data_IF_702938231670
#
_entry.id   IF_702938231670
#
_cell.length_a   1.000
_cell.length_b   1.000
_cell.length_c   1.000
_cell.angle_alpha   90.00
_cell.angle_beta   90.00
_cell.angle_gamma   90.00
#
_symmetry.space_group_name_H-M   'P 1'
#
loop_
_entity.id
_entity.type
_entity.pdbx_description
1 polymer ?
#
# COMPACT_ATOMS: atom_id res chain seq x y z
N UNK A 1 -4.48 -16.93 -16.32
CA UNK A 1 -3.93 -16.97 -15.08
C UNK A 1 -3.63 -15.22 -14.91
N UNK A 2 -4.43 -14.63 -13.95
CA UNK A 2 -4.42 -13.10 -13.67
C UNK A 2 -3.39 -12.65 -13.01
N UNK A 3 -2.95 -11.22 -13.30
CA UNK A 3 -1.75 -10.67 -12.91
C UNK A 3 -1.43 -10.60 -11.13
N UNK A 4 -2.93 -10.14 -10.49
CA UNK A 4 -2.85 -10.51 -9.43
C UNK A 4 -2.83 -11.45 -8.60
N UNK A 5 -2.58 -12.92 -9.11
CA UNK A 5 -2.57 -14.27 -8.46
C UNK A 5 -1.47 -14.67 -8.91
N UNK A 6 -0.42 -14.27 -9.43
CA UNK A 6 1.01 -14.97 -10.06
C UNK A 6 1.79 -15.14 -8.56
N UNK A 7 1.66 -16.05 -8.47
CA UNK A 7 2.43 -17.09 -7.73
C UNK A 7 4.26 -16.29 -7.53
N UNK A 8 4.87 -16.03 -7.08
CA UNK A 8 6.22 -15.21 -7.11
C UNK A 8 6.85 -17.08 -7.88
N UNK A 9 7.31 -16.42 -8.81
CA UNK A 9 8.05 -17.80 -9.50
C UNK A 9 9.91 -17.82 -8.44
N UNK A 10 10.09 -19.35 -8.13
CA UNK A 10 11.77 -19.92 -7.95
C UNK A 10 12.52 -18.76 -8.08
N UNK A 11 12.84 -18.06 -9.42
CA UNK A 11 13.96 -17.55 -9.90
C UNK A 11 13.42 -15.87 -10.21
N UNK A 12 13.13 -15.21 -9.37
CA UNK A 12 12.39 -13.73 -9.52
C UNK A 12 13.16 -12.94 -8.69
N UNK A 13 13.49 -11.72 -9.08
CA UNK A 13 14.20 -10.37 -8.36
C UNK A 13 13.51 -10.35 -7.02
N UNK A 14 14.49 -9.72 -5.77
CA UNK A 14 13.80 -9.48 -4.49
C UNK A 14 12.74 -8.51 -4.72
N UNK A 15 12.89 -7.58 -5.34
CA UNK A 15 11.81 -6.00 -5.78
C UNK A 15 11.18 -7.30 -6.46
N UNK A 16 10.64 -7.91 -7.41
CA UNK A 16 9.73 -8.59 -7.87
C UNK A 16 8.83 -9.33 -6.49
N UNK A 17 9.50 -10.04 -5.87
CA UNK A 17 8.82 -10.69 -4.71
C UNK A 17 8.08 -9.62 -3.95
N UNK A 18 8.88 -8.70 -3.34
CA UNK A 18 8.31 -7.50 -3.03
C UNK A 18 7.24 -6.64 -4.03
N UNK A 19 6.90 -6.40 -4.81
CA UNK A 19 5.49 -6.47 -5.57
C UNK A 19 4.61 -6.96 -5.39
N UNK A 20 4.95 -8.58 -5.48
CA UNK A 20 3.62 -9.01 -5.61
C UNK A 20 3.30 -9.71 -3.98
N UNK A 21 3.85 -9.01 -2.70
CA UNK A 21 3.02 -9.03 -1.15
C UNK A 21 2.60 -8.00 -1.33
N UNK A 22 2.27 -6.92 -2.34
CA UNK A 22 1.74 -5.72 -2.68
C UNK A 22 0.17 -5.76 -2.68
N UNK A 23 -0.17 -6.93 -3.66
CA UNK A 23 -1.26 -7.22 -4.13
C UNK A 23 -2.80 -7.30 -3.14
N UNK A 24 -2.10 -7.47 -2.27
CA UNK A 24 -3.80 -7.39 -1.07
C UNK A 24 -3.54 -5.74 -1.36
N UNK A 25 -3.08 -5.23 -1.14
CA UNK A 25 -3.46 -3.47 -0.91
C UNK A 25 -3.54 -2.79 -2.10
N UNK A 26 -2.93 -3.61 -3.80
CA UNK A 26 -3.31 -3.03 -4.62
C UNK A 26 -4.66 -3.25 -5.24
N UNK A 27 -5.11 -4.54 -5.10
CA UNK A 27 -6.24 -5.40 -5.35
C UNK A 27 -7.84 -4.12 -5.17
N UNK A 28 -7.86 -3.84 -3.68
CA UNK A 28 -9.30 -3.11 -3.89
C UNK A 28 -8.92 -1.97 -4.40
N UNK A 29 -8.19 -1.11 -5.12
CA UNK A 29 -7.93 0.15 -5.79
C UNK A 29 -7.70 0.17 -7.12
N UNK A 30 -7.87 -1.13 -7.47
CA UNK A 30 -8.80 -1.74 -8.86
C UNK A 30 -9.85 -2.48 -9.26
N UNK A 31 -10.34 -1.99 -10.09
CA UNK A 31 -11.42 -2.67 -10.77
C UNK A 31 -11.45 -2.78 -12.03
N UNK A 32 -12.00 -4.46 -12.44
CA UNK A 32 -12.18 -4.88 -13.77
C UNK A 32 -13.74 -4.06 -14.24
N UNK A 33 -14.28 -3.30 -15.36
CA UNK A 33 -15.25 -3.18 -15.99
C UNK A 33 -15.32 -4.12 -17.33
N UNK A 34 -16.81 -4.80 -17.52
CA UNK A 34 -16.56 -6.34 -18.42
C UNK A 34 -17.07 -5.53 -19.66
N UNK A 35 -16.32 -5.79 -20.42
CA UNK A 35 -16.96 -5.71 -21.62
C UNK A 35 -17.34 -7.13 -22.72
N UNK A 36 -16.33 -7.59 -22.89
CA UNK A 36 -16.46 -9.00 -23.70
C UNK A 36 -16.09 -10.33 -22.76
N UNK A 37 -15.70 -9.81 -21.45
CA UNK A 37 -15.14 -10.90 -20.57
C UNK A 37 -14.23 -11.58 -20.76
N UNK A 38 -13.62 -11.03 -21.27
CA UNK A 38 -12.49 -12.35 -22.15
C UNK A 38 -10.87 -12.14 -21.23
N UNK A 39 -10.60 -10.89 -21.05
CA UNK A 39 -9.76 -10.29 -20.43
C UNK A 39 -9.79 -10.91 -18.60
N UNK A 40 -10.95 -10.76 -18.32
CA UNK A 40 -10.90 -11.01 -16.89
C UNK A 40 -11.34 -12.10 -16.17
N UNK A 41 -10.46 -12.52 -15.40
CA UNK A 41 -11.27 -14.07 -14.31
C UNK A 41 -12.25 -13.70 -14.04
N UNK A 42 -13.25 -14.64 -13.73
CA UNK A 42 -14.48 -15.20 -13.44
C UNK A 42 -14.37 -15.29 -11.91
N UNK A 43 -13.56 -15.62 -11.11
CA UNK A 43 -13.09 -15.65 -9.78
C UNK A 43 -11.99 -14.58 -8.98
N UNK A 44 -11.31 -14.47 -9.24
CA UNK A 44 -10.40 -14.00 -9.23
C UNK A 44 -9.84 -12.12 -9.12
N UNK A 45 -10.52 -11.71 -10.46
CA UNK A 45 -10.09 -10.23 -10.61
C UNK A 45 -11.28 -9.64 -9.72
N UNK A 46 -11.08 -8.16 -9.70
CA UNK A 46 -12.30 -7.28 -8.81
C UNK A 46 -13.33 -6.39 -9.79
N UNK A 47 -14.21 -7.57 -10.75
CA UNK A 47 -15.01 -7.16 -11.29
C UNK A 47 -16.41 -7.08 -10.67
N UNK A 48 -16.89 -8.16 -9.84
CA UNK A 48 -18.01 -7.83 -9.24
C UNK A 48 -17.71 -6.92 -8.31
N UNK A 49 -19.29 -6.38 -7.88
CA UNK A 49 -19.27 -5.01 -6.68
C UNK A 49 -19.07 -5.56 -5.27
N UNK A 50 -19.24 -6.74 -4.75
CA UNK A 50 -18.73 -7.23 -3.41
C UNK A 50 -17.18 -7.67 -3.59
N UNK A 51 -16.45 -7.53 -4.71
CA UNK A 51 -14.95 -7.96 -4.76
C UNK A 51 -15.20 -8.83 -5.62
N UNK A 52 -13.40 -9.96 -5.32
CA UNK A 52 -13.44 -10.93 -6.12
C UNK A 52 -13.80 -11.73 -5.69
N UNK A 53 -15.01 -12.68 -6.53
CA UNK A 53 -15.82 -13.99 -5.40
C UNK A 53 -15.20 -14.75 -5.24
N UNK A 54 -13.65 -15.17 -5.25
CA UNK A 54 -13.23 -16.11 -4.64
C UNK A 54 -12.79 -15.88 -3.18
N UNK A 55 -12.55 -14.49 -3.17
CA UNK A 55 -12.40 -13.65 -1.60
C UNK A 55 -13.74 -13.37 -0.96
N UNK A 56 -15.09 -13.13 -1.43
CA UNK A 56 -16.06 -13.39 -0.71
C UNK A 56 -16.77 -14.30 -0.50
N UNK A 57 -16.75 -15.40 -1.56
CA UNK A 57 -17.22 -16.38 -1.62
C UNK A 57 -16.21 -17.89 -0.82
N UNK A 58 -17.27 -18.16 -0.70
CA UNK A 58 -15.93 -19.65 0.66
C UNK A 58 -15.10 -20.43 -1.51
N UNK A 59 -14.39 -20.83 -1.36
CA UNK A 59 -13.38 -21.70 -2.36
C UNK A 59 -14.66 -22.78 -3.09
N UNK A 60 -16.19 -23.16 -2.50
CA UNK A 60 -16.95 -23.94 -2.90
C UNK A 60 -17.17 -23.39 -4.19
N UNK A 61 -17.68 -22.34 -3.76
CA UNK A 61 -18.36 -21.68 -4.94
C UNK A 61 -17.59 -21.45 -6.79
N UNK A 62 -16.41 -21.65 -6.71
CA UNK A 62 -15.96 -22.28 -7.95
C UNK A 62 -16.16 -23.26 -8.43
N UNK A 63 -16.19 -24.61 -7.56
CA UNK A 63 -16.97 -26.10 -7.74
C UNK A 63 -18.52 -25.97 -8.54
N UNK A 64 -19.39 -24.95 -7.43
CA UNK A 64 -20.74 -25.42 -7.80
C UNK A 64 -21.26 -25.18 -9.12
N UNK A 65 -20.90 -23.99 -10.00
CA UNK A 65 -21.37 -23.98 -10.95
C UNK A 65 -21.09 -24.70 -12.13
N UNK A 66 -20.06 -26.06 -11.98
CA UNK A 66 -18.82 -26.95 -12.80
C UNK A 66 -18.77 -25.90 -14.14
N UNK A 67 -17.90 -25.08 -13.40
CA UNK A 67 -17.05 -23.92 -14.49
C UNK A 67 -15.67 -24.14 -14.25
N UNK A 68 -15.07 -23.78 -15.49
CA UNK A 68 -13.36 -24.14 -15.42
C UNK A 68 -12.89 -23.12 -13.95
N UNK A 69 -11.86 -23.70 -13.37
CA UNK A 69 -11.13 -22.73 -12.43
C UNK A 69 -10.29 -21.90 -12.76
N UNK A 70 -10.23 -21.72 -14.15
CA UNK A 70 -9.48 -20.71 -14.66
C UNK A 70 -10.68 -19.73 -15.71
N UNK A 71 -11.88 -20.29 -15.62
CA UNK A 71 -12.88 -19.27 -15.84
C UNK A 71 -13.15 -17.89 -16.58
N UNK A 72 -13.26 -17.21 -17.78
CA UNK A 72 -13.28 -15.46 -17.90
C UNK A 72 -14.68 -15.77 -17.84
N UNK A 73 -14.76 -14.40 -17.11
CA UNK A 73 -15.96 -13.73 -17.00
C UNK A 73 -17.38 -13.79 -18.31
N UNK A 74 -16.44 -13.91 -19.83
CA UNK A 74 -16.46 -14.33 -20.80
C UNK A 74 -18.00 -15.53 -20.75
N UNK A 75 -17.35 -16.51 -19.93
CA UNK A 75 -18.30 -17.99 -19.73
C UNK A 75 -19.59 -17.72 -18.99
N UNK A 76 -19.79 -16.37 -18.32
CA UNK A 76 -21.32 -16.20 -17.82
C UNK A 76 -21.99 -14.70 -18.56
N UNK A 77 -21.57 -14.38 -19.96
CA UNK A 77 -21.75 -13.44 -20.89
C UNK A 77 -22.12 -13.86 -22.05
N UNK A 78 -23.82 -13.66 -22.23
CA UNK A 78 -24.08 -14.12 -23.85
C UNK A 78 -25.04 -13.04 -24.57
N UNK A 79 -24.27 -12.60 -25.20
CA UNK A 79 -24.40 -11.44 -26.27
C UNK A 79 -24.17 -10.42 -25.19
N UNK A 80 -24.96 -9.45 -24.30
CA UNK A 80 -24.96 -8.30 -23.36
C UNK A 80 -26.02 -8.46 -22.28
N UNK A 81 -26.07 -9.99 -21.70
CA UNK A 81 -26.61 -10.37 -20.63
C UNK A 81 -25.84 -11.11 -19.67
N UNK A 82 -26.15 -10.99 -18.85
CA UNK A 82 -25.45 -11.94 -17.30
C UNK A 82 -26.54 -12.82 -17.46
N UNK A 83 -25.12 -14.08 -17.59
CA UNK A 83 -26.12 -15.47 -17.63
C UNK A 83 -24.80 -16.58 -17.28
N UNK A 84 -25.54 -16.88 -15.55
CA UNK A 84 -24.91 -17.64 -15.28
C UNK A 84 -25.45 -19.43 -14.70
N UNK A 85 -24.43 -20.01 -14.78
CA UNK A 85 -25.59 -21.49 -14.68
C UNK A 85 -26.54 -21.86 -14.01
N UNK A 86 -27.51 -22.54 -14.21
CA UNK A 86 -28.48 -22.85 -13.29
C UNK A 86 -27.92 -23.81 -12.14
N UNK A 87 -27.67 -23.38 -10.69
CA UNK A 87 -27.06 -24.07 -9.72
C UNK A 87 -28.34 -23.96 -8.34
N UNK A 88 -28.04 -25.17 -7.76
CA UNK A 88 -29.26 -24.38 -6.07
C UNK A 88 -28.39 -23.97 -4.86
N UNK A 89 -26.82 -23.49 -5.12
CA UNK A 89 -25.77 -22.97 -4.10
C UNK A 89 -26.24 -21.54 -4.17
N UNK A 90 -26.35 -21.45 -2.47
CA UNK A 90 -27.00 -20.53 -1.86
C UNK A 90 -26.26 -19.19 -2.18
N UNK A 91 -24.66 -19.51 -2.32
CA UNK A 91 -23.30 -18.50 -2.44
C UNK A 91 -23.76 -17.80 -4.15
N UNK A 92 -24.24 -19.06 -5.02
CA UNK A 92 -24.04 -18.46 -6.11
C UNK A 92 -25.59 -17.56 -6.21
N UNK A 93 -26.67 -17.77 -5.57
CA UNK A 93 -27.86 -16.74 -5.66
C UNK A 93 -27.44 -15.66 -5.20
N UNK A 94 -26.60 -15.48 -3.70
CA UNK A 94 -26.36 -14.48 -3.64
C UNK A 94 -25.35 -13.38 -4.71
N UNK A 95 -24.59 -14.54 -5.38
CA UNK A 95 -23.78 -13.57 -6.12
C UNK A 95 -24.67 -12.74 -7.50
N UNK A 96 -26.06 -13.61 -7.70
CA UNK A 96 -26.58 -13.59 -8.99
C UNK A 96 -27.32 -11.99 -8.49
N UNK A 97 -27.93 -11.94 -6.98
CA UNK A 97 -28.62 -10.59 -6.78
C UNK A 97 -27.60 -9.84 -6.43
N UNK A 98 -26.69 -9.92 -6.39
CA UNK A 98 -25.87 -8.52 -6.65
C UNK A 98 -24.59 -8.18 -7.68
N UNK A 99 -25.14 -8.75 -9.09
CA UNK A 99 -24.42 -8.43 -10.07
C UNK A 99 -24.33 -6.90 -9.95
N UNK A 100 -23.77 -6.54 -10.74
CA UNK A 100 -23.43 -4.89 -11.01
C UNK A 100 -24.76 -4.40 -11.72
N UNK A 101 -25.13 -3.17 -11.85
CA UNK A 101 -26.02 -2.68 -12.53
C UNK A 101 -26.08 -2.29 -14.09
N UNK A 102 -24.83 -2.26 -14.55
CA UNK A 102 -24.88 -2.55 -15.82
C UNK A 102 -24.49 -3.60 -16.50
N UNK A 103 -24.96 -3.62 -17.69
CA UNK A 103 -24.44 -4.93 -18.57
C UNK A 103 -23.29 -5.02 -19.28
N UNK A 104 -22.96 -6.20 -19.61
CA UNK A 104 -21.70 -6.65 -20.50
C UNK A 104 -21.57 -6.14 -21.22
N UNK A 105 -21.01 -5.47 -22.33
CA UNK A 105 -21.10 -5.01 -23.79
C UNK A 105 -19.98 -6.46 -24.79
N UNK A 106 -20.50 -7.28 -25.21
CA UNK A 106 -20.06 -7.78 -26.46
C UNK A 106 -19.31 -7.77 -27.28
N UNK A 107 -19.29 -6.55 -27.68
CA UNK A 107 -18.77 -5.61 -28.45
C UNK A 107 -17.49 -4.96 -27.72
N UNK A 108 -16.75 -4.47 -26.78
CA UNK A 108 -15.99 -3.38 -25.86
C UNK A 108 -15.12 -4.61 -25.49
N UNK A 109 -14.31 -4.20 -25.11
CA UNK A 109 -12.88 -5.50 -24.30
C UNK A 109 -13.46 -4.48 -23.06
N UNK A 110 -12.42 -5.62 -21.87
CA UNK A 110 -12.74 -5.00 -20.78
C UNK A 110 -11.66 -4.04 -20.14
N UNK A 111 -12.06 -3.27 -19.12
CA UNK A 111 -11.10 -1.89 -19.30
C UNK A 111 -10.88 -2.08 -17.66
N UNK A 112 -9.82 -1.70 -16.87
CA UNK A 112 -8.99 -1.66 -16.06
C UNK A 112 -9.40 -0.51 -15.70
N UNK A 113 -10.00 0.04 -14.12
CA UNK A 113 -10.11 1.22 -13.60
C UNK A 113 -9.34 1.42 -12.38
N UNK A 114 -9.00 2.64 -12.31
CA UNK A 114 -8.07 2.61 -10.75
C UNK A 114 -9.34 3.14 -10.02
N UNK A 115 -9.75 3.18 -9.03
CA UNK A 115 -10.83 3.20 -7.96
C UNK A 115 -10.73 4.50 -7.11
N UNK A 116 -9.25 5.22 -6.59
CA UNK A 116 -9.26 6.13 -6.16
C UNK A 116 -9.74 7.42 -6.86
N UNK A 117 -9.79 7.31 -8.12
CA UNK A 117 -9.74 8.71 -9.22
C UNK A 117 -11.24 8.63 -9.55
N UNK A 118 -11.87 9.56 -9.81
CA UNK A 118 -13.48 9.52 -10.23
C UNK A 118 -13.40 8.94 -11.71
N UNK A 119 -12.01 9.32 -12.48
CA UNK A 119 -12.00 9.18 -14.05
C UNK A 119 -11.81 8.02 -14.48
N UNK A 120 -11.68 6.77 -13.43
CA UNK A 120 -10.68 5.66 -13.10
C UNK A 120 -9.01 5.66 -13.65
N UNK A 121 -7.95 6.62 -13.98
CA UNK A 121 -7.29 7.01 -14.67
C UNK A 121 -6.24 6.67 -13.37
N UNK A 122 -4.83 5.74 -13.16
CA UNK A 122 -3.88 5.70 -12.54
C UNK A 122 -3.20 7.25 -12.59
N UNK A 123 -2.53 7.43 -11.38
CA UNK A 123 -1.47 8.16 -11.03
C UNK A 123 -0.74 7.86 -9.69
N UNK A 124 0.61 8.50 -10.03
CA UNK A 124 1.35 8.34 -8.47
C UNK A 124 0.73 9.19 -7.60
N UNK A 125 0.45 10.05 -7.76
CA UNK A 125 -0.18 11.09 -6.83
C UNK A 125 -1.38 10.76 -6.00
N UNK A 126 -2.81 9.77 -6.63
CA UNK A 126 -3.54 9.41 -6.23
C UNK A 126 -2.98 7.74 -5.54
N UNK A 127 -2.04 7.14 -6.02
CA UNK A 127 -1.98 6.13 -5.33
C UNK A 127 -0.86 6.46 -3.80
N UNK A 128 -0.40 7.23 -3.84
CA UNK A 128 0.34 7.77 -2.43
C UNK A 128 -0.61 8.12 -1.62
N UNK A 129 -1.47 9.30 -2.11
CA UNK A 129 -2.91 9.77 -1.24
C UNK A 129 -3.49 8.51 -0.98
N UNK A 130 -4.02 7.37 -1.43
CA UNK A 130 -4.25 6.11 -1.04
C UNK A 130 -3.28 5.44 -0.17
N UNK A 131 -2.48 5.47 -0.06
CA UNK A 131 -1.56 4.53 0.69
C UNK A 131 -0.86 5.38 1.73
N UNK A 132 -0.82 6.42 2.19
CA UNK A 132 -0.83 7.05 3.39
C UNK A 132 -1.89 7.44 3.99
N UNK A 133 -1.71 6.79 5.26
CA UNK A 133 -2.33 7.72 6.31
C UNK A 133 -2.18 8.49 6.77
N UNK A 134 -3.07 9.93 6.91
CA UNK A 134 -3.03 10.96 7.21
C UNK A 134 -1.95 10.57 9.06
N UNK A 135 -1.24 11.57 8.91
CA UNK A 135 0.19 12.09 10.20
C UNK A 135 -0.40 13.55 10.20
N UNK A 136 -0.40 14.23 11.44
CA UNK A 136 -0.95 15.56 11.61
C UNK A 136 0.85 16.17 11.47
N UNK A 137 0.49 17.10 10.84
CA UNK A 137 1.59 18.24 10.91
C UNK A 137 2.23 18.42 11.93
N UNK A 138 3.60 17.81 12.10
CA UNK A 138 4.57 18.37 13.08
C UNK A 138 5.06 19.79 12.82
N UNK A 139 5.28 20.51 13.83
CA UNK A 139 5.27 22.08 14.33
C UNK A 139 6.90 21.83 13.53
N UNK A 140 7.69 21.14 13.31
CA UNK A 140 8.87 21.02 12.87
C UNK A 140 9.24 20.45 11.43
N UNK A 141 7.89 20.33 10.71
CA UNK A 141 7.93 19.86 9.19
C UNK A 141 8.91 21.01 8.44
N UNK A 142 8.45 22.19 8.34
CA UNK A 142 9.01 23.55 7.52
C UNK A 142 10.40 23.48 8.61
N UNK A 143 10.88 23.30 9.78
CA UNK A 143 12.74 23.41 9.42
C UNK A 143 13.59 22.46 9.38
N UNK A 144 13.03 20.98 8.69
CA UNK A 144 13.35 19.70 8.69
C UNK A 144 13.36 20.31 6.83
N UNK A 145 12.36 20.51 6.38
CA UNK A 145 12.05 19.90 4.98
C UNK A 145 12.00 21.73 4.06
N UNK A 146 12.19 22.57 4.73
CA UNK A 146 12.37 23.78 3.72
C UNK A 146 12.84 23.64 2.22
N UNK A 147 12.78 24.27 0.95
CA UNK A 147 13.25 23.47 -0.28
C UNK A 147 14.17 23.92 -0.14
N UNK A 148 15.04 24.55 0.56
CA UNK A 148 16.54 25.42 0.45
C UNK A 148 17.70 24.44 0.94
N UNK A 149 16.63 23.60 1.64
CA UNK A 149 17.91 22.68 3.19
C UNK A 149 18.58 21.68 2.69
N UNK A 150 19.71 21.29 2.78
CA UNK A 150 20.48 20.62 2.58
C UNK A 150 20.26 18.43 2.83
N UNK A 151 19.53 18.20 2.38
CA UNK A 151 18.66 16.83 2.77
C UNK A 151 19.72 15.95 3.73
N UNK A 152 20.83 15.92 3.60
CA UNK A 152 21.67 15.80 4.88
C UNK A 152 21.44 16.04 6.20
N UNK A 153 21.48 17.55 6.21
CA UNK A 153 21.08 18.68 7.17
C UNK A 153 19.63 18.09 7.82
N UNK A 154 18.74 18.08 7.09
CA UNK A 154 17.74 17.77 7.54
C UNK A 154 17.66 16.17 7.82
N UNK A 155 18.21 15.00 7.32
CA UNK A 155 18.31 14.05 8.27
C UNK A 155 18.88 13.65 9.65
N UNK A 156 19.75 14.34 9.80
CA UNK A 156 21.12 14.98 10.58
C UNK A 156 19.69 15.26 12.01
N UNK A 157 19.16 16.56 11.59
CA UNK A 157 18.01 17.35 12.50
C UNK A 157 16.66 16.25 12.85
N UNK A 158 16.17 15.84 11.80
CA UNK A 158 14.93 14.53 12.15
C UNK A 158 15.67 13.89 12.89
N UNK A 159 17.22 13.30 12.96
CA UNK A 159 17.31 11.92 13.79
C UNK A 159 17.64 12.82 15.24
N UNK A 160 18.05 13.69 15.14
CA UNK A 160 18.25 14.56 17.07
C UNK A 160 16.78 14.76 17.60
N UNK A 161 15.62 15.27 16.83
CA UNK A 161 14.41 15.52 17.27
C UNK A 161 13.41 14.07 17.66
N UNK A 162 14.15 13.01 16.93
CA UNK A 162 13.67 11.64 17.17
C UNK A 162 14.47 11.02 18.25
N UNK A 163 15.53 11.49 18.94
CA UNK A 163 15.87 10.89 19.51
C UNK A 163 16.79 10.38 19.27
N UNK A 164 17.52 10.14 18.08
CA UNK A 164 18.15 8.99 17.38
C UNK A 164 19.75 8.48 17.04
N UNK A 165 19.99 9.99 17.41
CA UNK A 165 22.02 10.33 17.36
C UNK A 165 22.39 9.82 18.12
N UNK A 166 23.43 9.25 18.04
CA UNK A 166 24.47 8.17 19.06
C UNK A 166 25.20 9.38 19.87
N UNK A 167 24.88 9.52 20.77
CA UNK A 167 24.63 10.80 22.33
C UNK A 167 25.53 9.18 22.98
N UNK A 168 26.65 9.73 24.06
CA UNK A 168 27.78 9.04 24.94
C UNK A 168 26.28 8.16 26.01
N UNK A 169 25.22 9.48 26.05
CA UNK A 169 24.95 8.49 27.27
C UNK A 169 23.96 6.71 27.04
N UNK A 170 24.04 7.13 25.54
CA UNK A 170 23.50 5.45 24.87
C UNK A 170 24.43 5.08 24.71
N UNK A 171 25.92 5.40 24.03
CA UNK A 171 27.12 4.72 23.69
C UNK A 171 27.43 3.77 25.25
N UNK A 172 27.05 4.49 26.33
CA UNK A 172 27.26 4.48 27.49
C UNK A 172 26.73 3.11 27.47
N UNK A 173 25.15 2.46 27.54
CA UNK A 173 24.46 1.79 27.51
C UNK A 173 25.55 -0.05 26.93
N UNK A 174 25.96 0.49 25.84
CA UNK A 174 26.82 -0.87 25.23
C UNK A 174 27.95 -0.83 25.55
N UNK A 175 28.85 0.33 26.07
CA UNK A 175 30.22 0.20 26.78
C UNK A 175 30.17 1.13 28.01
N UNK A 176 29.98 0.36 28.85
CA UNK A 176 30.30 1.00 29.99
C UNK A 176 31.62 1.80 31.02
N UNK A 177 32.90 1.38 30.04
CA UNK A 177 34.03 2.08 29.90
C UNK A 177 34.21 3.40 29.67
N UNK A 178 33.21 3.77 28.92
CA UNK A 178 33.41 5.34 28.38
C UNK A 178 32.56 6.34 29.32
N UNK A 179 33.08 7.70 29.50
CA UNK A 179 32.64 8.30 29.88
C UNK A 179 31.67 8.65 29.40
N UNK A 180 30.21 9.35 30.34
CA UNK A 180 29.28 10.18 30.13
C UNK A 180 29.15 11.49 29.63
N UNK A 181 30.30 12.00 29.67
CA UNK A 181 30.50 13.69 30.14
C UNK A 181 30.42 14.41 28.01
N UNK A 182 29.69 15.29 28.00
CA UNK A 182 29.60 15.99 26.76
C UNK A 182 30.97 16.43 26.62
N UNK A 183 31.48 16.63 25.18
CA UNK A 183 32.30 16.37 24.12
C UNK A 183 32.99 18.10 24.22
N UNK A 184 31.36 18.76 24.10
CA UNK A 184 31.87 20.60 23.97
C UNK A 184 32.29 21.10 25.84
N UNK A 185 31.18 20.80 26.37
CA UNK A 185 31.40 21.75 27.58
C UNK A 185 32.16 20.43 29.06
N UNK A 186 32.54 19.37 29.15
CA UNK A 186 32.99 18.65 29.57
C UNK A 186 32.34 18.45 31.67
N UNK A 187 30.81 19.42 31.26
CA UNK A 187 30.82 19.51 32.31
C UNK A 187 29.15 18.83 32.83
N UNK A 188 28.25 17.97 31.86
CA UNK A 188 27.67 17.56 32.19
C UNK A 188 27.25 16.23 31.17
N UNK A 189 26.53 15.16 31.71
CA UNK A 189 26.17 14.11 30.91
C UNK A 189 25.75 14.23 28.90
N UNK A 190 26.30 14.00 28.35
CA UNK A 190 25.69 14.06 26.68
C UNK A 190 24.58 13.56 26.27
N UNK A 191 23.68 14.39 26.56
CA UNK A 191 22.21 14.00 26.04
C UNK A 191 22.05 14.42 24.74
N UNK A 192 20.85 14.06 24.09
CA UNK A 192 19.98 14.94 23.15
C UNK A 192 19.91 16.41 23.41
N UNK A 193 19.02 16.57 24.39
CA UNK A 193 18.74 17.81 25.12
C UNK A 193 19.61 18.75 25.34
N UNK A 194 20.88 17.96 26.25
CA UNK A 194 22.53 18.87 26.32
C UNK A 194 22.78 19.59 25.27
N UNK A 195 23.27 18.34 24.81
CA UNK A 195 24.07 18.68 23.27
C UNK A 195 23.49 20.05 22.47
N UNK A 196 22.50 19.70 22.61
CA UNK A 196 21.43 20.26 21.65
C UNK A 196 20.70 22.09 21.81
N UNK A 197 20.62 22.04 23.31
CA UNK A 197 19.87 23.05 23.83
C UNK A 197 20.82 23.76 25.45
N UNK A 198 20.89 22.81 26.27
CA UNK A 198 21.38 22.82 27.37
C UNK A 198 22.87 23.20 27.40
N UNK A 199 23.68 22.69 26.53
CA UNK A 199 25.16 23.23 26.79
C UNK A 199 25.60 24.15 26.59
N UNK A 200 26.35 25.16 27.20
CA UNK A 200 26.83 26.43 27.17
C UNK A 200 27.83 26.60 25.54
N UNK A 201 28.09 25.58 24.99
CA UNK A 201 28.69 25.97 23.96
C UNK A 201 27.81 26.30 22.55
N UNK A 202 26.58 25.16 22.87
CA UNK A 202 25.46 25.24 21.89
C UNK A 202 24.61 25.95 22.56
N UNK A 203 24.99 26.80 23.30
CA UNK A 203 24.12 28.17 23.80
C UNK A 203 24.64 29.29 22.64
N UNK A 204 25.78 29.21 22.76
CA UNK A 204 26.80 30.59 21.80
C UNK A 204 25.94 30.09 20.71
N UNK A 205 26.04 29.10 19.95
CA UNK A 205 25.47 28.92 18.72
C UNK A 205 24.02 29.26 18.35
N UNK A 206 23.39 29.29 19.12
CA UNK A 206 21.63 30.05 18.76
C UNK A 206 21.95 31.14 19.02
N UNK A 207 22.75 31.77 19.89
CA UNK A 207 22.66 33.57 19.84
C UNK A 207 23.39 34.01 18.55
N UNK A 208 23.75 33.29 17.57
CA UNK A 208 23.90 33.77 16.06
C UNK A 208 22.91 33.30 15.30
#
# INVERSE_FOLDING_TARGET
MTVLEVKAPQTCSWNWRRLLKLHHIARPLIRHIIGNGLGTSLWFDNWHPNGPVCLKWSSRVIYDPGLPKKAKVSFIVHGDQWVWPCSMSIDLLEIKNHMPFYNPNSSLEDCIKWLPTPDGIYSVASTMASLKTPYPLVPWFELLWYSHNNQRMSFILWSAIRGRLSTLDRFHLYNPHFGTLCVLCSSSPETHAHLFIECAYSKIIWLI
#
